data_IF_315901879535
#
_entry.id   IF_315901879535
#
_cell.length_a   1.000
_cell.length_b   1.000
_cell.length_c   1.000
_cell.angle_alpha   90.00
_cell.angle_beta   90.00
_cell.angle_gamma   90.00
#
_symmetry.space_group_name_H-M   'P 1'
#
loop_
_entity.id
_entity.type
_entity.pdbx_description
1 polymer ?
#
# COMPACT_ATOMS: atom_id res chain seq x y z
N UNK A 1 8.97 25.91 17.35
CA UNK A 1 10.23 25.30 18.50
C UNK A 1 10.55 24.04 18.43
N UNK A 2 11.26 23.96 18.74
CA UNK A 2 11.57 22.46 19.52
C UNK A 2 11.56 22.82 20.67
N UNK A 3 10.89 21.48 21.23
CA UNK A 3 10.77 21.16 22.94
C UNK A 3 10.88 19.50 23.11
N UNK A 4 11.45 19.47 24.32
CA UNK A 4 11.79 18.02 24.88
C UNK A 4 11.11 17.93 26.62
N UNK A 5 10.74 17.14 26.23
CA UNK A 5 9.62 16.55 27.54
C UNK A 5 10.02 15.30 28.31
N UNK A 6 9.64 14.90 29.53
CA UNK A 6 10.03 13.18 29.98
C UNK A 6 8.71 13.24 30.39
N UNK A 7 8.58 11.98 30.48
CA UNK A 7 7.05 11.27 30.50
C UNK A 7 7.46 10.41 31.37
N UNK A 8 6.85 9.69 32.56
CA UNK A 8 6.86 9.36 33.48
C UNK A 8 5.98 7.57 33.14
N UNK A 9 6.89 6.63 33.08
CA UNK A 9 6.29 5.78 32.29
C UNK A 9 5.28 4.58 33.27
N UNK A 10 4.75 5.08 34.84
CA UNK A 10 3.90 4.23 35.40
C UNK A 10 2.70 5.37 35.06
N UNK A 11 2.54 6.65 35.29
CA UNK A 11 1.86 7.55 35.44
C UNK A 11 1.32 7.82 33.45
N UNK A 12 2.05 7.90 33.00
CA UNK A 12 2.18 8.15 31.54
C UNK A 12 1.81 9.38 31.16
N UNK A 13 2.30 10.73 32.39
CA UNK A 13 2.31 12.21 32.53
C UNK A 13 3.35 12.76 32.16
N UNK A 14 3.61 13.55 31.79
CA UNK A 14 4.38 14.77 31.78
C UNK A 14 5.14 14.80 33.03
N UNK A 15 6.27 14.84 33.32
CA UNK A 15 6.93 15.51 35.02
C UNK A 15 6.65 16.45 34.61
N UNK A 16 5.64 16.94 35.77
CA UNK A 16 5.29 18.35 36.42
C UNK A 16 6.07 19.55 37.32
N UNK A 17 7.31 18.97 37.31
CA UNK A 17 8.43 19.26 38.06
C UNK A 17 9.70 19.63 37.46
N UNK A 18 9.70 19.06 35.93
CA UNK A 18 11.06 19.27 35.02
C UNK A 18 10.24 20.06 33.85
N UNK A 19 10.29 21.19 33.95
CA UNK A 19 10.02 22.43 32.85
C UNK A 19 10.53 21.81 31.79
N UNK A 20 9.89 21.77 29.96
CA UNK A 20 10.10 21.55 29.10
C UNK A 20 11.57 22.44 28.44
N UNK A 21 12.48 21.42 28.05
CA UNK A 21 13.52 22.08 27.35
C UNK A 21 13.11 22.65 25.91
N UNK A 22 13.01 24.35 25.82
CA UNK A 22 12.61 24.64 24.63
C UNK A 22 13.64 25.59 24.19
N UNK A 23 13.90 25.13 23.00
CA UNK A 23 14.58 25.53 21.96
C UNK A 23 14.33 26.23 20.37
N UNK A 24 14.68 27.23 20.12
CA UNK A 24 14.54 27.68 18.97
C UNK A 24 15.06 26.93 17.57
N UNK A 25 14.13 26.48 17.03
CA UNK A 25 14.08 25.34 15.83
C UNK A 25 14.24 26.59 14.41
N UNK A 26 14.95 26.21 13.48
CA UNK A 26 15.02 26.86 12.05
C UNK A 26 15.51 25.36 11.23
N UNK A 27 15.30 26.09 9.92
CA UNK A 27 15.73 25.07 8.53
C UNK A 27 17.43 25.10 8.43
N UNK A 28 18.05 25.70 8.98
CA UNK A 28 18.91 26.08 8.63
C UNK A 28 19.93 24.81 9.63
N UNK A 29 19.32 24.00 11.13
CA UNK A 29 19.66 23.67 12.31
C UNK A 29 19.70 22.24 11.89
N UNK A 30 20.50 21.33 12.02
CA UNK A 30 20.87 19.68 11.90
C UNK A 30 20.62 19.32 13.18
N UNK A 31 20.96 20.08 14.10
CA UNK A 31 21.85 19.51 15.60
C UNK A 31 21.25 20.10 16.66
N UNK A 32 21.10 19.77 18.08
CA UNK A 32 20.56 20.46 18.82
C UNK A 32 21.33 19.80 20.15
N UNK A 33 21.93 20.16 21.18
CA UNK A 33 22.16 19.28 22.00
C UNK A 33 21.36 20.00 23.37
N UNK A 34 21.22 19.01 24.43
CA UNK A 34 20.37 19.27 25.96
C UNK A 34 20.77 19.19 27.07
N UNK A 35 20.55 19.05 27.68
CA UNK A 35 20.83 18.44 29.53
C UNK A 35 19.97 18.53 30.25
N UNK A 36 19.10 17.43 30.49
CA UNK A 36 17.90 17.17 31.25
C UNK A 36 18.51 16.50 32.39
N UNK A 37 17.87 17.10 33.99
CA UNK A 37 17.87 16.23 35.13
C UNK A 37 17.00 15.64 35.97
N UNK A 38 16.94 14.40 35.49
CA UNK A 38 15.47 13.28 36.32
C UNK A 38 15.96 12.81 37.84
N UNK A 39 14.79 12.88 38.76
CA UNK A 39 14.95 11.94 39.72
C UNK A 39 15.14 10.43 39.31
N UNK A 40 15.44 9.61 39.99
CA UNK A 40 15.61 8.41 40.03
C UNK A 40 14.03 7.56 39.71
N UNK A 41 13.92 7.11 38.85
CA UNK A 41 12.65 6.70 38.39
C UNK A 41 12.79 5.75 36.63
N UNK A 42 11.80 6.05 35.94
CA UNK A 42 11.57 4.82 34.39
C UNK A 42 11.06 6.16 33.84
N UNK A 43 11.64 6.46 32.58
CA UNK A 43 11.26 7.62 32.02
C UNK A 43 11.01 7.35 30.33
N UNK A 44 10.31 8.17 29.78
CA UNK A 44 10.20 7.93 28.05
C UNK A 44 10.68 9.64 27.96
N UNK A 45 11.46 9.92 27.53
CA UNK A 45 11.99 11.32 26.55
C UNK A 45 11.17 11.50 25.56
N UNK A 46 10.69 12.46 25.25
CA UNK A 46 10.02 12.69 24.19
C UNK A 46 10.58 14.22 23.42
N UNK A 47 11.14 14.56 21.95
CA UNK A 47 10.97 15.72 21.52
C UNK A 47 9.96 15.79 20.42
N UNK A 48 9.86 17.07 20.60
CA UNK A 48 8.43 17.50 19.23
C UNK A 48 8.89 18.78 18.93
N UNK A 49 8.20 19.09 17.62
CA UNK A 49 8.25 20.44 17.02
C UNK A 49 6.95 21.48 17.19
N UNK A 50 6.64 22.62 18.13
CA UNK A 50 5.42 23.39 18.09
C UNK A 50 6.13 24.56 16.98
N UNK A 51 5.02 24.08 15.85
CA UNK A 51 5.20 25.12 14.63
C UNK A 51 3.95 26.42 15.02
N UNK A 52 3.25 26.67 16.01
CA UNK A 52 2.85 27.48 16.62
C UNK A 52 3.04 28.50 15.76
N UNK A 53 2.40 29.80 14.95
CA UNK A 53 2.98 31.43 15.27
C UNK A 53 1.82 32.14 15.87
N UNK A 54 1.71 33.36 16.63
CA UNK A 54 0.64 34.11 16.89
C UNK A 54 0.16 33.92 18.65
N UNK A 55 -0.29 34.92 18.89
CA UNK A 55 -0.97 34.88 20.13
C UNK A 55 -1.76 33.87 20.84
N UNK A 56 -1.91 32.69 20.39
CA UNK A 56 -2.06 31.48 21.03
C UNK A 56 -1.10 30.61 20.93
N UNK A 57 -0.05 30.60 21.09
CA UNK A 57 1.00 29.71 20.76
C UNK A 57 0.75 29.13 22.93
N UNK A 58 0.36 28.32 23.26
CA UNK A 58 0.10 27.50 24.23
C UNK A 58 1.74 27.12 24.78
N UNK A 59 2.64 27.50 24.96
CA UNK A 59 4.28 27.26 25.19
C UNK A 59 4.14 26.24 26.16
N UNK A 60 4.67 25.34 25.53
CA UNK A 60 4.80 23.96 26.42
C UNK A 60 3.62 22.76 25.98
N UNK A 61 2.67 22.86 25.51
CA UNK A 61 1.75 21.94 25.65
C UNK A 61 1.74 21.14 23.89
N UNK A 62 2.11 19.85 24.38
CA UNK A 62 1.83 18.75 23.13
C UNK A 62 0.58 18.76 22.96
N UNK A 63 0.49 19.54 21.08
CA UNK A 63 -1.28 19.26 20.83
C UNK A 63 -1.21 17.96 19.45
N UNK A 64 -2.29 17.37 19.63
CA UNK A 64 -2.74 15.81 18.63
C UNK A 64 -1.90 16.39 17.29
N UNK A 65 -1.60 17.67 16.78
CA UNK A 65 -1.11 18.49 15.15
C UNK A 65 0.39 18.76 15.18
N UNK A 66 0.66 18.79 16.63
CA UNK A 66 1.90 19.28 16.61
C UNK A 66 2.78 17.61 15.81
N UNK A 67 4.42 18.33 15.67
CA UNK A 67 4.96 17.23 14.94
C UNK A 67 5.10 16.17 15.88
N UNK A 68 5.03 15.13 15.36
CA UNK A 68 4.81 13.92 16.44
C UNK A 68 5.69 12.97 15.45
N UNK A 69 7.08 12.40 15.91
CA UNK A 69 7.55 11.40 15.36
C UNK A 69 7.73 10.30 16.34
N UNK A 70 8.31 9.13 15.81
CA UNK A 70 8.29 7.97 17.00
C UNK A 70 9.86 8.39 17.93
N UNK A 71 9.51 9.55 18.38
CA UNK A 71 10.87 9.95 19.31
C UNK A 71 10.67 9.73 20.90
N UNK A 72 10.82 8.63 21.12
CA UNK A 72 10.64 8.04 22.57
C UNK A 72 11.82 7.49 23.23
N UNK A 73 12.65 7.83 24.09
CA UNK A 73 13.93 7.32 24.66
C UNK A 73 13.52 6.73 25.68
N UNK A 74 13.77 5.54 26.21
CA UNK A 74 13.43 4.76 27.25
C UNK A 74 14.66 4.83 28.40
N UNK A 75 14.27 5.40 29.48
CA UNK A 75 15.68 6.12 30.82
C UNK A 75 15.54 5.26 31.68
N UNK A 76 16.23 4.58 32.45
CA UNK A 76 16.53 4.39 33.69
C UNK A 76 17.36 4.66 34.24
N UNK A 77 16.82 5.71 35.74
CA UNK A 77 17.61 6.34 36.66
C UNK A 77 17.77 5.76 37.96
N UNK A 78 18.74 4.92 38.30
CA UNK A 78 18.92 4.59 39.73
C UNK A 78 19.42 5.24 40.94
N UNK A 79 18.94 5.16 41.98
CA UNK A 79 19.04 6.17 43.31
C UNK A 79 20.76 6.63 43.48
N UNK A 80 21.30 5.91 42.99
CA UNK A 80 22.90 6.29 43.17
C UNK A 80 24.01 6.65 41.94
N UNK A 81 23.50 7.00 40.94
CA UNK A 81 24.15 7.34 39.58
C UNK A 81 24.37 8.77 39.13
N UNK A 82 25.78 9.03 39.33
CA UNK A 82 26.49 10.37 38.80
C UNK A 82 26.67 10.00 37.19
N UNK A 83 25.91 9.56 36.07
CA UNK A 83 26.47 9.43 34.88
C UNK A 83 26.01 10.26 34.03
N UNK A 84 26.95 10.86 33.51
CA UNK A 84 26.82 11.78 31.77
C UNK A 84 26.79 10.80 31.04
N UNK A 85 25.78 10.10 30.41
CA UNK A 85 25.53 9.68 29.48
C UNK A 85 25.36 10.53 27.94
N UNK A 86 26.27 11.12 27.55
CA UNK A 86 26.14 11.69 25.84
C UNK A 86 25.71 10.58 25.00
N UNK A 87 24.22 11.19 24.48
CA UNK A 87 23.62 10.13 24.17
C UNK A 87 22.85 11.16 22.87
N UNK A 88 23.45 10.74 21.59
CA UNK A 88 22.92 11.41 20.55
C UNK A 88 21.63 10.73 20.15
N UNK A 89 20.55 11.98 19.24
CA UNK A 89 19.71 11.29 18.80
C UNK A 89 19.35 12.22 17.41
N UNK A 90 19.07 11.85 16.05
CA UNK A 90 19.25 12.76 15.05
C UNK A 90 17.46 13.21 14.89
N UNK A 91 17.13 14.30 14.64
CA UNK A 91 15.84 14.86 14.15
C UNK A 91 15.73 15.34 13.05
N UNK A 92 14.54 14.28 11.82
CA UNK A 92 14.48 14.83 10.67
C UNK A 92 13.42 15.77 10.82
N UNK A 93 14.02 16.97 10.00
CA UNK A 93 12.98 18.44 9.50
C UNK A 93 11.66 17.41 9.30
N UNK A 94 10.04 17.89 9.52
CA UNK A 94 9.53 17.27 8.92
C UNK A 94 9.30 17.46 7.38
N UNK A 95 9.61 18.69 7.08
CA UNK A 95 10.05 19.34 5.71
C UNK A 95 11.03 18.20 4.99
N UNK A 96 11.65 17.40 5.13
CA UNK A 96 12.82 16.78 5.16
C UNK A 96 12.17 14.78 5.03
N UNK A 97 11.30 14.43 4.18
CA UNK A 97 10.88 13.32 4.04
C UNK A 97 11.11 12.42 4.09
N UNK A 98 9.75 11.64 5.06
CA UNK A 98 9.72 10.30 5.37
C UNK A 98 9.14 9.61 4.58
N UNK A 99 9.10 8.50 3.77
CA UNK A 99 8.31 7.04 3.80
C UNK A 99 6.92 6.99 3.30
N UNK A 100 6.99 6.66 1.87
CA UNK A 100 5.58 6.11 1.29
C UNK A 100 4.63 5.02 2.04
N UNK A 101 3.13 5.42 2.36
CA UNK A 101 2.51 4.41 1.75
C UNK A 101 1.67 5.00 1.28
N UNK A 102 2.12 4.44 -0.68
CA UNK A 102 1.92 5.21 -1.46
C UNK A 102 0.27 4.16 -2.02
N UNK A 103 -0.90 5.27 -2.37
CA UNK A 103 -1.39 5.02 -3.80
C UNK A 103 -1.31 6.63 -4.01
N UNK A 104 -1.07 6.36 -5.28
CA UNK A 104 -0.80 8.04 -5.74
C UNK A 104 -2.06 8.47 -6.14
N UNK A 105 -2.36 9.83 -5.32
CA UNK A 105 -2.75 10.81 -5.90
C UNK A 105 -1.78 12.06 -5.62
N UNK A 106 -1.05 12.95 -6.20
CA UNK A 106 0.05 13.81 -6.26
C UNK A 106 -0.56 14.98 -5.66
N UNK A 107 -0.76 15.25 -4.22
CA UNK A 107 -0.61 16.42 -3.60
C UNK A 107 -0.02 16.17 -2.17
N UNK A 108 0.65 17.59 -2.26
CA UNK A 108 1.26 17.66 -0.52
C UNK A 108 0.62 18.56 0.27
N UNK A 109 0.49 18.92 1.61
CA UNK A 109 0.26 19.77 2.61
C UNK A 109 1.06 21.33 1.86
N UNK A 110 1.67 21.01 1.34
CA UNK A 110 2.22 22.23 0.78
C UNK A 110 1.22 22.78 -0.64
N UNK A 111 1.23 22.31 -1.36
CA UNK A 111 0.43 22.11 -2.64
C UNK A 111 -1.08 22.89 -1.97
N UNK A 112 -1.78 22.15 -1.20
CA UNK A 112 -3.12 22.18 -0.02
C UNK A 112 -2.96 23.75 0.11
N UNK A 113 -1.88 24.16 0.99
CA UNK A 113 -1.44 25.41 1.44
C UNK A 113 -1.81 26.45 0.37
N UNK A 114 -1.10 26.31 -0.89
CA UNK A 114 -0.80 26.64 -1.95
C UNK A 114 -1.76 27.18 -2.79
N UNK A 115 -2.66 26.75 -2.81
CA UNK A 115 -4.02 26.39 -3.49
C UNK A 115 -5.15 27.00 -2.66
N UNK A 116 -5.58 26.52 -1.34
CA UNK A 116 -6.53 26.57 -0.58
C UNK A 116 -6.18 27.39 0.52
N UNK A 117 -5.44 28.61 0.46
CA UNK A 117 -5.06 29.17 1.42
C UNK A 117 -5.94 29.95 2.82
N UNK A 118 -7.43 29.85 2.59
CA UNK A 118 -8.53 30.18 2.95
C UNK A 118 -9.57 29.21 3.77
N UNK A 119 -9.12 27.91 3.33
CA UNK A 119 -9.85 26.83 4.07
C UNK A 119 -9.63 26.32 5.05
N UNK A 120 -9.95 25.88 6.15
CA UNK A 120 -9.40 25.56 7.32
C UNK A 120 -8.33 24.49 7.37
N UNK A 121 -7.49 23.97 8.11
CA UNK A 121 -6.46 22.93 8.20
C UNK A 121 -6.82 21.46 7.16
N UNK A 122 -5.68 21.27 6.63
CA UNK A 122 -5.68 19.86 6.11
C UNK A 122 -6.22 18.80 6.92
N UNK A 123 -6.02 18.90 7.47
CA UNK A 123 -6.68 17.65 8.59
C UNK A 123 -8.06 17.82 9.13
N UNK A 124 -8.74 19.21 8.83
CA UNK A 124 -10.02 19.76 9.25
C UNK A 124 -11.05 18.92 8.12
N UNK A 125 -12.17 18.72 8.70
CA UNK A 125 -13.21 17.93 8.04
C UNK A 125 -14.13 19.20 7.96
N UNK A 126 -14.17 20.12 7.26
CA UNK A 126 -15.14 21.60 7.16
C UNK A 126 -16.42 20.98 6.45
N UNK A 127 -16.89 20.16 5.95
CA UNK A 127 -17.76 19.66 5.64
C UNK A 127 -18.79 18.33 6.45
N UNK A 128 -17.67 17.45 7.04
CA UNK A 128 -18.11 16.91 8.26
C UNK A 128 -18.60 15.56 7.39
N UNK A 129 -18.26 15.28 6.43
CA UNK A 129 -18.57 14.18 5.31
C UNK A 129 -18.08 12.93 5.50
N UNK A 130 -16.79 12.18 6.33
CA UNK A 130 -15.95 11.93 6.50
C UNK A 130 -15.28 11.76 6.05
N UNK A 131 -14.49 12.77 5.67
CA UNK A 131 -13.11 13.15 4.72
C UNK A 131 -12.60 14.31 5.34
N UNK A 132 -11.49 14.30 5.71
CA UNK A 132 -10.53 15.63 5.78
C UNK A 132 -9.95 16.44 4.67
N UNK A 133 -10.26 17.89 4.76
CA UNK A 133 -10.06 18.67 3.48
C UNK A 133 -8.78 18.60 2.83
N UNK A 134 -8.10 17.85 2.88
CA UNK A 134 -6.98 17.10 2.54
C UNK A 134 -7.24 15.70 1.39
N UNK A 135 -7.74 14.89 2.71
CA UNK A 135 -8.04 13.76 1.76
C UNK A 135 -8.76 13.80 0.27
N UNK A 136 -9.96 14.82 0.77
CA UNK A 136 -10.55 15.34 -0.27
C UNK A 136 -9.58 15.58 -1.25
N UNK A 137 -8.95 16.59 -1.36
CA UNK A 137 -7.95 17.48 -1.97
C UNK A 137 -6.82 16.17 -2.88
N UNK A 138 -7.02 15.11 -2.27
CA UNK A 138 -6.22 14.25 -2.84
C UNK A 138 -7.05 13.34 -3.72
N UNK A 139 -8.64 12.97 -3.22
CA UNK A 139 -9.57 12.34 -4.03
C UNK A 139 -10.13 13.63 -5.11
N UNK A 140 -9.65 14.49 -5.60
CA UNK A 140 -10.27 15.30 -6.30
C UNK A 140 -11.48 15.84 -6.24
N UNK A 141 -12.59 15.67 -4.76
CA UNK A 141 -13.45 16.10 -4.37
C UNK A 141 -13.41 17.56 -3.41
N UNK A 142 -14.39 18.13 -3.37
CA UNK A 142 -14.62 19.50 -2.87
C UNK A 142 -14.51 19.75 -1.36
N UNK A 143 -13.76 20.17 -0.41
CA UNK A 143 -13.92 19.98 0.65
C UNK A 143 -14.91 21.07 1.50
N UNK A 144 -15.92 21.30 1.12
CA UNK A 144 -17.22 22.47 1.17
C UNK A 144 -18.09 21.44 0.83
N UNK A 145 -18.15 20.42 0.16
CA UNK A 145 -19.72 20.02 -0.21
C UNK A 145 -19.55 18.54 0.17
N UNK A 146 -20.61 18.52 1.28
CA UNK A 146 -20.71 17.04 1.68
C UNK A 146 -21.04 15.93 0.72
N UNK A 147 -20.67 14.78 1.11
CA UNK A 147 -21.42 13.05 0.61
C UNK A 147 -20.76 13.08 -0.94
N UNK A 148 -19.54 14.01 -1.25
CA UNK A 148 -19.35 13.91 -2.99
C UNK A 148 -18.31 13.13 -3.39
N UNK A 149 -17.95 11.83 -1.96
CA UNK A 149 -16.32 11.04 -2.53
C UNK A 149 -16.65 9.53 -1.62
N UNK A 150 -17.58 8.96 -0.93
CA UNK A 150 -17.52 7.82 0.05
C UNK A 150 -16.92 6.62 -0.48
N UNK A 151 -16.76 6.56 -1.95
CA UNK A 151 -16.22 6.03 -2.96
C UNK A 151 -14.35 5.76 -3.00
N UNK A 152 -13.72 6.73 -2.20
CA UNK A 152 -11.95 6.93 -2.31
C UNK A 152 -11.46 6.62 -0.98
N UNK A 153 -10.60 6.26 -0.70
CA UNK A 153 -9.40 6.21 0.09
C UNK A 153 -9.80 7.39 1.52
N UNK A 154 -9.19 7.33 2.41
CA UNK A 154 -9.58 8.01 3.50
C UNK A 154 -10.54 8.35 4.23
N UNK A 155 -11.80 7.44 4.37
CA UNK A 155 -13.03 7.65 4.94
C UNK A 155 -13.05 7.57 6.43
N UNK A 156 -13.51 8.39 7.20
CA UNK A 156 -13.57 8.46 8.24
C UNK A 156 -15.17 8.40 9.07
N UNK A 157 -15.78 7.15 9.53
CA UNK A 157 -17.45 7.65 9.55
C UNK A 157 -17.77 7.92 11.13
N UNK A 158 -16.45 8.22 11.87
CA UNK A 158 -16.64 9.12 13.10
C UNK A 158 -17.01 10.22 12.54
N UNK A 159 -16.15 11.30 12.21
CA UNK A 159 -15.99 12.67 11.40
C UNK A 159 -17.31 12.97 10.43
N UNK A 160 -17.84 11.98 10.09
CA UNK A 160 -19.38 12.60 9.57
C UNK A 160 -20.14 12.11 10.08
N UNK A 161 -20.62 13.40 10.28
CA UNK A 161 -22.05 13.80 10.87
C UNK A 161 -23.59 13.68 10.01
N UNK A 162 -23.41 13.43 9.30
CA UNK A 162 -24.24 13.05 8.05
C UNK A 162 -24.49 11.31 7.80
N UNK A 163 -23.97 10.68 7.90
CA UNK A 163 -23.53 9.35 8.16
C UNK A 163 -24.96 8.71 8.13
N UNK A 164 -26.06 9.37 8.49
CA UNK A 164 -26.96 8.85 8.79
C UNK A 164 -28.58 9.24 7.63
N UNK A 165 -27.34 10.12 6.88
CA UNK A 165 -27.70 11.12 6.05
C UNK A 165 -27.22 10.50 4.60
N UNK A 166 -26.49 9.73 4.10
CA UNK A 166 -25.32 9.00 3.58
C UNK A 166 -27.02 8.39 2.49
N UNK A 167 -27.90 8.94 1.86
CA UNK A 167 -29.07 8.09 0.66
C UNK A 167 -27.90 6.58 0.28
N UNK A 168 -26.91 6.74 0.26
CA UNK A 168 -26.18 5.52 -0.79
C UNK A 168 -25.12 5.04 0.10
N UNK A 169 -25.04 3.26 0.06
CA UNK A 169 -23.89 3.02 0.63
C UNK A 169 -23.57 1.81 -0.25
N UNK A 170 -22.30 1.06 -0.39
CA UNK A 170 -21.58 0.43 -1.23
C UNK A 170 -20.94 -0.68 -0.91
N UNK A 171 -21.63 -1.87 -1.84
CA UNK A 171 -20.61 -2.67 -1.98
C UNK A 171 -19.66 -3.22 -2.77
N UNK A 172 -17.97 -3.01 -2.50
CA UNK A 172 -17.13 -2.61 -2.77
C UNK A 172 -16.05 -3.67 -3.29
N UNK A 173 -15.62 -3.75 -4.80
CA UNK A 173 -14.84 -4.83 -5.28
C UNK A 173 -13.41 -3.60 -5.39
N UNK A 174 -12.37 -4.36 -5.01
CA UNK A 174 -10.74 -4.55 -5.16
C UNK A 174 -10.03 -5.47 -5.68
N UNK A 175 -8.87 -5.05 -6.42
CA UNK A 175 -7.97 -6.01 -6.82
C UNK A 175 -6.66 -6.22 -5.84
N UNK A 176 -5.80 -6.65 -5.72
CA UNK A 176 -4.15 -6.70 -5.42
C UNK A 176 -3.76 -7.85 -6.09
N UNK A 177 -2.52 -7.06 -6.96
CA UNK A 177 -2.53 -6.26 -6.67
C UNK A 177 -3.67 -5.12 -7.82
N UNK A 178 -3.66 -3.63 -7.93
CA UNK A 178 -3.99 -2.95 -8.32
C UNK A 178 -3.57 -2.66 -10.07
N UNK A 179 -1.81 -1.90 -10.03
CA UNK A 179 -1.37 -2.31 -11.11
C UNK A 179 -0.30 -3.31 -10.67
N UNK A 180 -1.16 -4.61 -11.70
CA UNK A 180 -0.10 -6.19 -12.34
C UNK A 180 0.55 -5.40 -13.12
N UNK A 181 2.44 -5.71 -12.90
CA UNK A 181 3.13 -5.60 -14.32
C UNK A 181 3.46 -6.62 -14.72
N UNK A 182 3.26 -7.21 -16.27
CA UNK A 182 3.72 -8.67 -16.37
C UNK A 182 4.53 -8.35 -17.97
N UNK A 183 5.49 -9.35 -18.10
CA UNK A 183 5.81 -9.58 -19.54
C UNK A 183 4.95 -10.10 -20.49
N UNK A 184 4.83 -9.56 -21.72
CA UNK A 184 4.68 -10.18 -23.06
C UNK A 184 4.48 -11.59 -23.19
N UNK A 185 3.29 -12.26 -23.46
CA UNK A 185 3.34 -13.75 -23.38
C UNK A 185 3.47 -15.00 -22.00
N UNK A 186 3.46 -14.29 -20.93
CA UNK A 186 3.19 -14.31 -19.45
C UNK A 186 1.60 -14.36 -19.41
N UNK A 187 1.39 -15.11 -17.68
CA UNK A 187 0.38 -14.95 -17.09
C UNK A 187 0.66 -14.22 -15.98
N UNK A 188 -0.26 -13.39 -15.59
CA UNK A 188 -0.44 -12.57 -14.47
C UNK A 188 -1.80 -12.77 -13.08
N UNK A 189 -1.44 -12.68 -11.87
CA UNK A 189 -2.15 -12.84 -11.10
C UNK A 189 -2.67 -11.58 -10.36
N UNK A 190 -4.04 -11.11 -10.05
CA UNK A 190 -4.75 -10.68 -8.66
C UNK A 190 -5.92 -11.00 -8.04
N UNK A 191 -5.88 -10.71 -6.92
CA UNK A 191 -7.02 -11.38 -5.67
C UNK A 191 -8.11 -10.25 -5.95
N UNK A 192 -9.32 -10.86 -6.53
CA UNK A 192 -9.97 -10.22 -6.16
C UNK A 192 -10.87 -9.77 -4.71
N UNK A 193 -10.80 -8.56 -4.11
CA UNK A 193 -11.28 -8.49 -2.71
C UNK A 193 -12.91 -7.92 -2.59
N UNK A 194 -13.68 -8.23 -1.67
CA UNK A 194 -14.90 -7.53 -1.24
C UNK A 194 -14.69 -6.93 0.39
N UNK A 195 -15.32 -5.39 0.13
CA UNK A 195 -15.74 -4.99 1.59
C UNK A 195 -16.98 -4.05 1.13
N UNK A 196 -17.58 -2.98 2.12
CA UNK A 196 -18.63 -2.48 1.57
C UNK A 196 -18.58 -1.17 2.87
N UNK A 197 -19.16 0.08 2.34
CA UNK A 197 -18.94 0.64 3.19
C UNK A 197 -19.54 1.17 5.02
N UNK A 198 -20.24 0.30 5.11
CA UNK A 198 -20.54 0.30 6.92
C UNK A 198 -20.08 -1.27 7.48
N UNK A 199 -19.14 -2.05 6.82
CA UNK A 199 -18.21 -2.78 7.35
C UNK A 199 -19.90 -4.09 7.47
N UNK A 200 -20.70 -4.33 7.05
CA UNK A 200 -21.91 -4.95 7.48
C UNK A 200 -21.42 -6.48 6.93
N UNK A 201 -21.28 -7.41 7.44
CA UNK A 201 -21.36 -8.67 7.14
C UNK A 201 -22.61 -9.40 7.25
N UNK A 202 -23.53 -8.78 6.82
CA UNK A 202 -24.72 -9.53 6.99
C UNK A 202 -25.36 -8.35 5.38
N UNK A 203 -24.90 -9.44 4.26
CA UNK A 203 -25.40 -8.83 2.73
C UNK A 203 -26.39 -9.95 2.72
N UNK A 204 -27.01 -9.80 1.49
CA UNK A 204 -27.89 -10.79 0.20
C UNK A 204 -26.91 -11.74 -0.54
N UNK A 205 -25.33 -11.11 -0.80
CA UNK A 205 -24.51 -11.62 -1.52
C UNK A 205 -24.32 -10.81 -3.04
N UNK A 206 -22.97 -11.05 -3.45
CA UNK A 206 -22.55 -10.38 -4.74
C UNK A 206 -22.38 -10.69 -6.12
N UNK A 207 -22.93 -10.24 -6.96
CA UNK A 207 -22.73 -10.58 -8.12
C UNK A 207 -22.08 -9.67 -9.10
N UNK A 208 -20.71 -10.06 -9.88
CA UNK A 208 -19.62 -8.97 -10.30
C UNK A 208 -19.49 -9.56 -11.77
N UNK A 209 -19.77 -8.83 -12.55
CA UNK A 209 -19.03 -9.03 -14.33
C UNK A 209 -17.74 -8.34 -13.73
N UNK A 210 -16.51 -8.78 -14.62
CA UNK A 210 -15.16 -8.48 -15.06
C UNK A 210 -15.00 -8.38 -16.48
N UNK A 211 -14.90 -7.18 -17.16
CA UNK A 211 -14.80 -6.76 -18.40
C UNK A 211 -13.31 -7.03 -18.87
N UNK A 212 -12.61 -7.44 -19.17
CA UNK A 212 -11.62 -6.98 -20.06
C UNK A 212 -10.90 -6.88 -21.83
N UNK A 213 -9.93 -6.81 -22.05
CA UNK A 213 -9.68 -6.56 -23.39
C UNK A 213 -9.29 -7.95 -24.21
N UNK A 214 -9.67 -8.38 -24.91
CA UNK A 214 -9.46 -10.12 -25.07
C UNK A 214 -8.37 -10.26 -26.11
N UNK A 215 -8.17 -8.75 -26.81
CA UNK A 215 -6.83 -8.65 -28.10
C UNK A 215 -5.34 -7.99 -27.30
N UNK A 216 -6.01 -7.80 -25.85
CA UNK A 216 -4.75 -8.00 -24.71
C UNK A 216 -4.18 -8.63 -24.10
N UNK A 217 -5.39 -9.41 -23.18
CA UNK A 217 -5.09 -10.85 -22.72
C UNK A 217 -6.33 -12.07 -23.07
N UNK A 218 -6.02 -13.01 -21.76
CA UNK A 218 -6.90 -13.89 -21.76
C UNK A 218 -7.13 -14.74 -20.97
N UNK A 219 -8.26 -14.83 -20.73
CA UNK A 219 -8.58 -15.91 -19.55
C UNK A 219 -7.80 -16.95 -19.11
N UNK A 220 -6.96 -17.24 -18.15
CA UNK A 220 -6.62 -18.47 -18.10
C UNK A 220 -7.08 -19.47 -16.70
N UNK A 221 -7.69 -18.87 -16.03
CA UNK A 221 -7.95 -19.39 -14.70
C UNK A 221 -8.31 -18.62 -13.55
N UNK A 222 -8.71 -19.30 -12.49
CA UNK A 222 -9.25 -18.75 -11.06
C UNK A 222 -8.79 -20.09 -9.76
N UNK A 223 -8.50 -19.46 -8.61
CA UNK A 223 -8.29 -20.19 -7.83
C UNK A 223 -8.54 -19.22 -6.38
N UNK A 224 -8.57 -20.15 -5.22
CA UNK A 224 -8.26 -19.35 -3.53
C UNK A 224 -10.25 -18.88 -3.54
N UNK A 225 -11.20 -19.82 -4.33
CA UNK A 225 -12.14 -19.18 -4.06
C UNK A 225 -12.82 -19.45 -2.67
N UNK A 226 -13.78 -17.96 -2.13
CA UNK A 226 -14.43 -18.57 -1.42
C UNK A 226 -15.79 -19.14 -1.63
N UNK A 227 -15.25 -20.52 -0.79
CA UNK A 227 -16.57 -21.92 -0.94
C UNK A 227 -18.09 -21.82 -0.49
N UNK A 228 -17.38 -21.28 0.65
CA UNK A 228 -18.87 -21.46 1.98
C UNK A 228 -20.29 -20.79 1.47
N UNK A 229 -20.30 -20.12 0.27
CA UNK A 229 -21.42 -19.09 -0.06
C UNK A 229 -21.31 -18.85 -1.55
N UNK A 230 -20.54 -19.70 -2.40
CA UNK A 230 -20.84 -19.95 -3.92
C UNK A 230 -22.21 -20.17 -4.00
N UNK A 231 -22.75 -19.43 -5.01
CA UNK A 231 -23.74 -19.96 -6.09
C UNK A 231 -23.84 -20.97 -6.96
N UNK A 232 -22.57 -21.62 -7.10
CA UNK A 232 -22.47 -22.47 -7.75
C UNK A 232 -21.52 -23.78 -7.15
N UNK A 233 -21.26 -24.94 -7.90
CA UNK A 233 -20.50 -26.12 -7.59
C UNK A 233 -19.02 -25.78 -7.81
N UNK A 234 -17.99 -25.64 -7.44
CA UNK A 234 -16.70 -26.05 -7.69
C UNK A 234 -16.07 -26.93 -8.37
N UNK A 235 -16.80 -28.58 -8.95
CA UNK A 235 -16.15 -29.45 -9.74
C UNK A 235 -17.36 -28.14 -11.41
N UNK A 236 -17.75 -27.79 -11.50
CA UNK A 236 -18.55 -27.29 -12.25
C UNK A 236 -18.44 -25.86 -12.52
N UNK A 237 -17.98 -25.10 -12.07
CA UNK A 237 -17.39 -23.64 -12.71
C UNK A 237 -16.31 -23.90 -13.95
N UNK A 238 -17.16 -23.82 -14.84
CA UNK A 238 -16.61 -23.45 -16.08
C UNK A 238 -17.02 -21.65 -16.04
N UNK A 239 -16.20 -20.85 -15.84
CA UNK A 239 -16.29 -19.79 -16.15
C UNK A 239 -16.39 -19.27 -17.42
N UNK A 240 -17.76 -19.18 -18.07
CA UNK A 240 -17.37 -18.94 -19.42
C UNK A 240 -17.18 -17.39 -19.96
N UNK A 241 -15.92 -17.45 -20.59
CA UNK A 241 -15.97 -15.76 -21.31
C UNK A 241 -16.97 -15.60 -22.37
N UNK A 242 -17.68 -14.64 -22.30
CA UNK A 242 -18.64 -13.86 -23.56
C UNK A 242 -18.31 -13.00 -23.90
N UNK A 243 -18.67 -12.83 -25.44
CA UNK A 243 -18.53 -11.03 -26.06
C UNK A 243 -19.50 -10.37 -25.27
N UNK A 244 -18.94 -8.81 -24.91
CA UNK A 244 -19.71 -8.28 -24.22
C UNK A 244 -21.11 -7.52 -25.33
N UNK A 245 -21.05 -8.37 -26.90
CA UNK A 245 -22.19 -7.96 -27.97
C UNK A 245 -23.30 -9.19 -27.34
N UNK A 246 -22.96 -10.21 -27.19
CA UNK A 246 -24.02 -10.82 -26.54
C UNK A 246 -25.20 -10.76 -25.87
N UNK A 247 -26.28 -11.06 -26.32
CA UNK A 247 -27.81 -10.80 -25.75
C UNK A 247 -27.72 -11.17 -23.93
N UNK A 248 -28.20 -10.82 -23.32
CA UNK A 248 -28.32 -11.09 -21.83
C UNK A 248 -26.70 -11.41 -21.15
N UNK A 249 -25.45 -10.19 -21.66
CA UNK A 249 -24.57 -10.00 -21.22
C UNK A 249 -24.22 -9.08 -20.42
N UNK A 250 -23.48 -8.80 -19.57
CA UNK A 250 -23.02 -7.73 -18.69
C UNK A 250 -22.10 -6.70 -19.46
N UNK A 251 -22.81 -5.75 -20.25
CA UNK A 251 -22.05 -4.43 -21.10
C UNK A 251 -21.67 -3.32 -20.25
N UNK A 252 -19.93 -3.20 -20.32
CA UNK A 252 -19.58 -1.96 -19.46
C UNK A 252 -19.75 -0.40 -19.76
N UNK A 253 -20.11 -1.04 -21.29
CA UNK A 253 -20.40 0.27 -22.54
C UNK A 253 -18.80 0.98 -22.47
N UNK A 254 -17.98 0.23 -22.37
CA UNK A 254 -16.44 0.89 -22.60
C UNK A 254 -15.86 0.23 -23.78
N UNK A 255 -15.40 0.62 -25.28
CA UNK A 255 -15.10 0.37 -25.99
C UNK A 255 -13.40 -0.41 -26.31
N UNK A 256 -12.69 -0.09 -24.69
CA UNK A 256 -11.36 -0.92 -24.43
C UNK A 256 -11.56 -2.48 -24.19
N UNK A 257 -12.66 -2.96 -23.89
CA UNK A 257 -13.38 -3.84 -23.49
C UNK A 257 -14.30 -4.89 -24.35
N UNK A 258 -14.11 -5.63 -24.61
CA UNK A 258 -15.19 -6.27 -25.31
C UNK A 258 -15.44 -8.08 -24.93
N UNK A 259 -14.93 -8.66 -24.09
CA UNK A 259 -14.94 -9.52 -22.99
C UNK A 259 -15.57 -9.86 -21.80
N UNK A 260 -16.08 -10.84 -21.36
CA UNK A 260 -16.60 -10.34 -19.76
C UNK A 260 -16.87 -11.78 -19.05
N UNK A 261 -16.13 -11.94 -17.60
CA UNK A 261 -16.88 -13.40 -17.33
C UNK A 261 -17.63 -12.82 -15.73
N UNK A 262 -18.48 -13.83 -15.10
CA UNK A 262 -19.12 -13.07 -14.43
C UNK A 262 -19.10 -14.66 -13.36
N UNK A 263 -19.03 -13.74 -11.76
CA UNK A 263 -19.13 -14.24 -10.86
C UNK A 263 -19.88 -14.07 -9.83
N UNK A 264 -20.79 -15.05 -8.71
CA UNK A 264 -21.44 -14.63 -8.08
C UNK A 264 -21.51 -15.57 -6.41
N UNK A 265 -21.75 -15.04 -5.47
CA UNK A 265 -21.63 -15.42 -4.00
C UNK A 265 -23.21 -15.32 -3.73
N UNK A 266 -23.45 -16.02 -2.80
CA UNK A 266 -25.21 -15.62 -2.30
C UNK A 266 -24.96 -15.71 -1.00
N UNK A 267 -26.26 -15.31 0.01
CA UNK A 267 -26.83 -16.46 1.48
C UNK A 267 -27.03 -17.42 1.10
N UNK A 268 -26.68 -18.18 1.71
CA UNK A 268 -26.91 -19.97 1.47
C UNK A 268 -28.51 -19.86 1.73
N UNK A 269 -28.88 -21.46 1.46
CA UNK A 269 -29.83 -21.90 1.26
C UNK A 269 -30.81 -21.87 2.86
N UNK A 270 -29.83 -21.75 4.06
CA UNK A 270 -30.34 -21.50 5.36
C UNK A 270 -30.45 -20.22 5.64
N UNK A 271 -30.35 -18.80 4.88
CA UNK A 271 -30.49 -18.13 5.39
C UNK A 271 -29.36 -17.47 5.99
N UNK A 272 -28.51 -17.42 6.32
CA UNK A 272 -27.64 -17.04 6.80
C UNK A 272 -27.47 -15.96 5.93
N UNK A 273 -26.64 -15.32 6.25
CA UNK A 273 -26.06 -13.67 5.69
C UNK A 273 -24.65 -13.92 4.96
N UNK A 274 -24.72 -13.24 4.42
CA UNK A 274 -23.00 -13.12 3.60
C UNK A 274 -22.42 -11.70 3.84
N UNK A 275 -20.97 -12.20 3.86
CA UNK A 275 -20.20 -13.26 4.08
C UNK A 275 -20.25 -13.96 4.99
N UNK A 276 -20.81 -13.50 5.93
CA UNK A 276 -21.11 -14.09 7.61
C UNK A 276 -20.80 -13.34 8.95
N UNK A 277 -21.49 -13.39 9.58
CA UNK A 277 -21.35 -12.84 10.42
C UNK A 277 -19.68 -12.52 11.36
N UNK A 278 -19.52 -13.54 11.63
CA UNK A 278 -17.78 -14.24 11.79
C UNK A 278 -16.79 -13.89 11.08
N UNK A 279 -17.27 -13.55 9.26
CA UNK A 279 -16.06 -13.20 8.18
C UNK A 279 -15.98 -11.83 8.52
N UNK A 280 -14.29 -11.72 9.17
CA UNK A 280 -13.60 -10.56 8.99
C UNK A 280 -13.80 -9.60 7.40
N UNK A 281 -14.15 -8.54 7.15
CA UNK A 281 -13.78 -7.44 6.01
C UNK A 281 -11.93 -6.64 5.92
N UNK A 282 -11.58 -6.50 5.29
CA UNK A 282 -11.94 -7.10 3.80
C UNK A 282 -11.86 -8.12 3.84
N UNK A 283 -12.60 -9.24 2.71
CA UNK A 283 -12.61 -10.63 2.46
C UNK A 283 -11.59 -10.80 0.88
N UNK A 284 -10.66 -11.85 0.73
CA UNK A 284 -10.66 -12.21 -0.76
C UNK A 284 -11.78 -13.13 -1.11
N UNK A 285 -12.62 -12.97 -2.41
CA UNK A 285 -13.53 -13.75 -3.04
C UNK A 285 -12.66 -14.89 -3.40
N UNK A 286 -11.50 -14.53 -4.84
CA UNK A 286 -10.82 -15.39 -5.14
C UNK A 286 -9.75 -14.91 -6.00
N UNK A 287 -8.77 -15.71 -6.31
CA UNK A 287 -7.62 -14.90 -7.63
C UNK A 287 -7.84 -15.49 -8.62
N UNK A 288 -8.06 -14.32 -9.95
CA UNK A 288 -8.10 -14.56 -10.80
C UNK A 288 -6.56 -14.54 -11.77
N UNK A 289 -6.49 -15.62 -12.48
CA UNK A 289 -5.26 -15.44 -13.71
C UNK A 289 -5.92 -15.35 -15.33
N UNK A 290 -4.84 -14.45 -15.68
CA UNK A 290 -5.00 -14.03 -17.53
C UNK A 290 -3.54 -14.19 -17.71
N UNK A 291 -3.39 -14.41 -19.37
CA UNK A 291 -2.98 -14.76 -20.16
C UNK A 291 -2.46 -13.20 -20.94
N UNK A 292 -1.03 -12.81 -20.96
CA UNK A 292 -0.87 -11.50 -21.73
C UNK A 292 -0.82 -12.35 -22.97
N UNK A 293 -1.34 -11.74 -24.56
CA UNK A 293 -1.07 -12.09 -25.57
C UNK A 293 0.42 -11.72 -25.90
N UNK A 294 0.68 -13.09 -26.83
CA UNK A 294 2.18 -12.97 -26.98
C UNK A 294 2.97 -12.02 -28.08
N UNK A 295 4.11 -11.79 -28.61
CA UNK A 295 4.28 -10.89 -29.58
C UNK A 295 4.09 -10.90 -31.06
N UNK A 296 3.07 -11.60 -31.55
CA UNK A 296 2.59 -11.71 -32.62
C UNK A 296 1.16 -10.92 -32.80
N UNK A 297 0.96 -9.48 -32.21
CA UNK A 297 -0.12 -8.83 -31.99
C UNK A 297 0.12 -7.47 -31.68
N UNK A 298 0.96 -6.51 -32.00
CA UNK A 298 1.10 -5.35 -31.53
C UNK A 298 1.23 -4.28 -30.53
N UNK A 299 1.03 -5.59 -29.42
CA UNK A 299 1.51 -4.92 -27.81
C UNK A 299 2.65 -4.38 -27.91
N UNK A 300 3.59 -3.51 -27.14
CA UNK A 300 4.68 -3.29 -26.83
C UNK A 300 5.08 -2.92 -25.28
N UNK A 301 6.65 -2.81 -24.72
CA UNK A 301 6.28 -2.64 -23.44
C UNK A 301 6.09 -0.80 -23.01
N UNK A 302 5.42 -1.07 -21.97
CA UNK A 302 4.64 0.15 -21.43
C UNK A 302 3.24 0.10 -21.88
N UNK A 303 2.68 -0.64 -23.39
CA UNK A 303 1.39 -0.64 -22.90
C UNK A 303 0.32 -1.23 -22.23
N UNK A 304 -0.81 -0.53 -21.89
CA UNK A 304 -1.85 -0.84 -20.93
C UNK A 304 -2.77 -1.61 -21.18
N UNK A 305 -3.94 -1.96 -20.26
CA UNK A 305 -4.93 -2.67 -20.55
C UNK A 305 -5.85 -2.77 -19.23
N UNK A 306 -6.96 -2.19 -19.42
CA UNK A 306 -7.83 -1.98 -18.10
C UNK A 306 -9.05 -2.71 -17.75
N UNK A 307 -8.81 -3.56 -16.71
CA UNK A 307 -10.06 -4.66 -15.98
C UNK A 307 -11.00 -4.15 -15.32
N UNK A 308 -12.13 -3.97 -16.09
CA UNK A 308 -13.20 -3.34 -14.94
C UNK A 308 -14.13 -4.21 -14.47
N UNK A 309 -14.79 -3.18 -13.46
CA UNK A 309 -15.62 -4.28 -13.03
C UNK A 309 -17.07 -3.95 -12.96
N UNK A 310 -18.17 -4.40 -12.92
CA UNK A 310 -19.82 -4.41 -12.55
C UNK A 310 -20.66 -5.14 -12.28
N UNK A 311 -21.61 -4.70 -11.47
CA UNK A 311 -22.62 -6.11 -10.74
C UNK A 311 -23.42 -6.61 -11.66
N UNK A 312 -23.45 -7.71 -11.16
CA UNK A 312 -24.93 -8.53 -11.69
C UNK A 312 -25.95 -8.72 -10.88
N UNK A 313 -25.18 -8.55 -9.82
CA UNK A 313 -26.56 -8.56 -8.31
C UNK A 313 -25.57 -7.78 -7.37
N UNK A 314 -26.18 -7.15 -6.70
CA UNK A 314 -26.11 -6.49 -5.16
C UNK A 314 -27.12 -6.43 -4.15
N UNK A 315 -26.91 -6.27 -3.05
CA UNK A 315 -27.90 -6.21 -1.71
C UNK A 315 -28.69 -4.84 -2.13
N UNK A 316 -30.27 -5.02 -2.05
CA UNK A 316 -31.07 -3.25 -1.91
C UNK A 316 -30.31 -3.00 -1.12
N UNK A 317 -29.84 -3.09 -0.85
CA UNK A 317 -29.14 -1.25 0.73
C UNK A 317 -28.54 -0.62 0.32
N UNK A 318 -27.44 -1.54 -0.74
CA UNK A 318 -26.33 -0.69 -1.79
C UNK A 318 -26.50 -0.70 -3.30
N UNK A 319 -25.44 0.36 -3.24
CA UNK A 319 -24.99 0.46 -4.65
C UNK A 319 -23.58 -0.49 -5.26
N UNK A 320 -23.63 -0.54 -6.07
CA UNK A 320 -22.02 -0.99 -6.35
C UNK A 320 -21.03 0.00 -6.87
N UNK A 321 -19.93 -0.51 -6.20
CA UNK A 321 -18.51 0.15 -6.74
C UNK A 321 -17.39 -1.14 -7.08
N UNK A 322 -16.50 -0.91 -8.19
CA UNK A 322 -15.39 -1.65 -8.90
C UNK A 322 -14.30 -0.83 -8.95
N UNK A 323 -12.93 -0.97 -8.35
CA UNK A 323 -11.80 0.09 -8.95
C UNK A 323 -11.26 -0.62 -9.48
N UNK A 324 -11.14 -0.26 -10.90
CA UNK A 324 -10.39 -0.47 -12.23
C UNK A 324 -9.48 -1.44 -11.82
N UNK A 325 -8.48 -2.31 -12.41
CA UNK A 325 -7.07 -2.68 -12.66
C UNK A 325 -6.59 -2.41 -13.49
N UNK A 326 -5.64 -1.73 -13.64
CA UNK A 326 -4.55 -1.28 -15.09
C UNK A 326 -3.26 -2.14 -15.12
N UNK A 327 -3.76 -2.92 -15.88
CA UNK A 327 -2.11 -4.35 -16.46
C UNK A 327 -1.51 -3.06 -17.20
N UNK A 328 0.00 -2.99 -16.76
CA UNK A 328 1.03 -2.88 -17.49
C UNK A 328 2.00 -3.66 -17.91
N UNK A 329 2.37 -3.78 -19.07
CA UNK A 329 3.13 -4.81 -20.13
C UNK A 329 4.55 -4.15 -19.29
N UNK A 330 5.72 -5.04 -19.25
CA UNK A 330 6.91 -4.32 -18.31
C UNK A 330 8.00 -5.27 -19.33
N UNK A 331 9.21 -4.81 -19.36
CA UNK A 331 10.27 -5.86 -19.67
C UNK A 331 10.35 -6.29 -18.53
N UNK A 332 10.64 -6.36 -17.11
CA UNK A 332 11.00 -6.70 -16.03
C UNK A 332 9.38 -6.45 -14.82
N UNK A 333 9.48 -7.43 -13.64
CA UNK A 333 9.13 -6.86 -12.56
C UNK A 333 9.56 -7.62 -11.53
N UNK A 334 9.67 -7.20 -10.21
CA UNK A 334 10.07 -7.82 -9.21
C UNK A 334 9.35 -9.18 -8.65
N UNK A 335 8.58 -9.23 -8.99
CA UNK A 335 7.93 -10.86 -8.99
C UNK A 335 8.57 -11.73 -9.79
N UNK A 336 9.08 -12.09 -9.62
CA UNK A 336 10.10 -13.07 -9.81
C UNK A 336 9.35 -14.45 -9.93
N UNK A 337 8.56 -15.15 -9.12
CA UNK A 337 7.56 -16.18 -8.95
C UNK A 337 6.05 -16.08 -9.37
N UNK A 338 6.00 -14.50 -9.80
CA UNK A 338 4.85 -14.38 -10.78
C UNK A 338 3.57 -14.54 -10.13
N UNK A 339 4.12 -14.97 -8.48
CA UNK A 339 2.58 -14.68 -7.75
C UNK A 339 1.76 -13.23 -7.08
N UNK A 340 2.13 -11.97 -8.43
CA UNK A 340 1.83 -10.99 -8.14
C UNK A 340 2.30 -10.09 -7.21
N UNK A 341 2.90 -10.37 -5.94
CA UNK A 341 3.78 -9.76 -4.52
C UNK A 341 5.42 -9.58 -5.20
N UNK A 342 5.98 -8.76 -4.89
CA UNK A 342 7.52 -9.10 -4.66
C UNK A 342 7.62 -9.31 -3.42
N UNK A 343 8.02 -10.58 -2.58
CA UNK A 343 7.95 -11.01 -1.37
C UNK A 343 9.76 -11.20 -1.37
N UNK A 344 10.38 -10.66 0.49
CA UNK A 344 11.83 -10.94 0.69
C UNK A 344 12.47 -11.98 0.28
N UNK A 345 11.47 -12.90 0.74
CA UNK A 345 12.05 -14.06 1.47
C UNK A 345 11.37 -14.85 0.27
N UNK A 346 11.20 -14.68 -0.86
CA UNK A 346 10.87 -15.58 -2.29
C UNK A 346 11.52 -14.96 -3.59
N UNK A 347 11.08 -13.27 -4.01
CA UNK A 347 11.46 -12.63 -4.62
C UNK A 347 13.15 -12.35 -4.64
N UNK A 348 13.18 -11.69 -3.51
CA UNK A 348 14.15 -11.24 -3.19
C UNK A 348 15.21 -11.97 -2.94
N UNK A 349 14.95 -13.02 -2.51
CA UNK A 349 16.09 -14.65 -2.45
C UNK A 349 16.30 -15.08 -3.20
N UNK A 350 15.47 -14.88 -4.65
CA UNK A 350 15.65 -15.95 -5.48
C UNK A 350 16.55 -14.48 -6.79
N UNK A 351 16.50 -13.30 -6.72
CA UNK A 351 17.69 -12.36 -7.31
C UNK A 351 18.58 -12.66 -6.69
N UNK A 352 18.71 -12.62 -5.30
CA UNK A 352 19.95 -12.56 -4.55
C UNK A 352 20.61 -14.13 -4.74
N UNK A 353 19.97 -15.16 -4.91
CA UNK A 353 20.68 -16.50 -5.03
C UNK A 353 21.18 -16.49 -6.90
N UNK A 354 20.65 -15.58 -7.65
CA UNK A 354 20.83 -15.54 -9.15
C UNK A 354 22.03 -14.77 -9.07
N UNK A 355 22.36 -13.29 -8.62
CA UNK A 355 23.74 -12.64 -8.71
C UNK A 355 24.42 -13.26 -7.90
N UNK A 356 24.86 -14.30 -7.07
CA UNK A 356 25.29 -15.30 -6.85
C UNK A 356 25.76 -16.50 -7.70
N UNK A 357 25.15 -16.55 -8.53
CA UNK A 357 25.51 -17.85 -9.55
C UNK A 357 24.80 -18.96 -9.21
N UNK A 358 23.95 -18.87 -8.12
CA UNK A 358 23.07 -20.06 -7.62
C UNK A 358 21.70 -21.29 -8.32
N UNK A 359 21.70 -20.18 -9.00
CA UNK A 359 20.44 -20.27 -9.75
C UNK A 359 20.94 -20.97 -11.01
N UNK A 360 20.66 -21.94 -11.27
CA UNK A 360 21.52 -22.83 -13.18
C UNK A 360 20.34 -22.81 -13.65
N UNK A 361 20.08 -22.78 -15.22
CA UNK A 361 19.32 -23.53 -15.99
C UNK A 361 18.95 -25.05 -16.37
N UNK A 362 18.38 -25.54 -15.43
CA UNK A 362 17.86 -26.44 -15.36
C UNK A 362 16.41 -26.68 -15.80
N UNK A 363 15.96 -27.05 -16.28
CA UNK A 363 14.62 -28.14 -16.59
C UNK A 363 14.10 -28.98 -15.61
N UNK A 364 15.27 -29.63 -15.22
CA UNK A 364 14.66 -30.98 -13.95
C UNK A 364 14.31 -30.37 -12.26
N UNK A 365 14.70 -29.18 -12.12
CA UNK A 365 15.25 -28.62 -10.85
C UNK A 365 14.45 -27.63 -10.69
N UNK A 366 13.11 -27.88 -9.34
CA UNK A 366 12.15 -27.17 -8.86
C UNK A 366 13.28 -25.32 -8.46
N UNK A 367 12.46 -24.65 -8.45
CA UNK A 367 13.12 -23.93 -7.71
C UNK A 367 12.79 -23.69 -6.02
N UNK A 368 13.98 -23.27 -5.22
CA UNK A 368 13.53 -22.79 -3.52
C UNK A 368 13.27 -21.38 -3.43
N UNK A 369 12.54 -20.95 -2.95
CA UNK A 369 12.19 -19.81 -2.25
C UNK A 369 11.19 -19.31 -3.47
N UNK A 370 10.46 -20.29 -3.46
CA UNK A 370 8.85 -19.55 -4.13
C UNK A 370 7.64 -19.30 -3.36
N UNK A 371 6.84 -18.90 -3.63
CA UNK A 371 5.36 -19.00 -2.80
C UNK A 371 4.71 -20.18 -3.67
N UNK A 372 4.03 -20.36 -2.28
CA UNK A 372 2.80 -21.73 -2.77
C UNK A 372 2.21 -21.30 -3.97
N UNK A 373 2.02 -19.96 -4.40
CA UNK A 373 0.50 -19.95 -5.23
C UNK A 373 1.82 -18.73 -6.43
N UNK A 374 3.03 -19.64 -6.30
CA UNK A 374 3.79 -19.16 -7.69
C UNK A 374 3.38 -19.59 -8.75
N UNK A 375 3.51 -18.93 -10.08
CA UNK A 375 3.05 -19.76 -11.73
C UNK A 375 4.81 -19.89 -12.24
N UNK A 376 6.02 -19.31 -11.69
CA UNK A 376 7.25 -19.96 -12.53
C UNK A 376 7.55 -20.67 -10.88
N UNK A 377 7.78 -22.15 -11.56
CA UNK A 377 8.08 -23.08 -10.40
C UNK A 377 9.35 -23.62 -10.42
N UNK A 378 9.93 -24.06 -11.94
CA UNK A 378 11.05 -24.50 -12.20
C UNK A 378 12.40 -23.65 -12.30
N UNK A 379 13.57 -24.42 -11.90
CA UNK A 379 15.11 -23.39 -11.68
C UNK A 379 15.09 -23.10 -13.18
N UNK A 380 14.65 -23.64 -14.15
CA UNK A 380 14.53 -22.90 -15.79
C UNK A 380 13.92 -21.71 -15.84
N UNK A 381 13.06 -21.88 -15.72
CA UNK A 381 11.72 -20.39 -16.09
C UNK A 381 12.44 -19.34 -14.89
N UNK A 382 12.83 -19.24 -13.52
CA UNK A 382 13.67 -18.36 -13.28
C UNK A 382 14.69 -18.26 -13.29
N UNK A 383 15.45 -18.74 -13.55
CA UNK A 383 16.53 -18.44 -14.36
C UNK A 383 16.76 -17.50 -16.09
N UNK A 384 15.88 -18.21 -16.38
CA UNK A 384 15.06 -17.41 -17.75
C UNK A 384 14.41 -16.23 -17.48
N UNK A 385 13.80 -15.84 -16.38
CA UNK A 385 13.34 -14.70 -16.36
C UNK A 385 14.44 -13.69 -15.84
N UNK A 386 14.88 -13.87 -15.12
CA UNK A 386 16.35 -12.88 -14.55
C UNK A 386 16.82 -12.89 -15.61
N UNK A 387 18.06 -13.78 -16.31
CA UNK A 387 18.54 -13.28 -17.03
C UNK A 387 17.77 -12.63 -18.37
N UNK A 388 16.72 -12.46 -18.67
CA UNK A 388 15.66 -11.77 -19.53
C UNK A 388 16.16 -10.23 -19.12
N UNK A 389 16.13 -10.01 -17.86
CA UNK A 389 15.87 -8.92 -16.85
C UNK A 389 17.20 -8.41 -16.56
N UNK A 390 18.28 -9.07 -16.40
CA UNK A 390 19.55 -8.88 -16.28
C UNK A 390 19.89 -7.61 -15.72
N UNK A 391 19.77 -6.72 -16.89
CA UNK A 391 20.11 -5.18 -16.61
C UNK A 391 19.78 -3.89 -15.91
N UNK A 392 18.05 -4.83 -15.32
CA UNK A 392 17.32 -4.02 -14.68
C UNK A 392 17.49 -4.45 -13.18
N UNK A 393 18.38 -5.36 -13.06
CA UNK A 393 19.14 -5.91 -11.28
C UNK A 393 20.53 -4.93 -11.23
N UNK A 394 20.40 -4.09 -12.01
CA UNK A 394 21.55 -3.15 -11.50
C UNK A 394 21.18 -1.93 -10.81
N UNK A 395 20.84 -1.80 -9.56
CA UNK A 395 20.37 -1.02 -8.58
C UNK A 395 21.08 0.78 -7.87
N UNK A 396 22.08 -0.13 -7.62
CA UNK A 396 23.02 1.17 -7.85
C UNK A 396 23.51 1.79 -8.97
N UNK A 397 23.51 1.49 -10.33
CA UNK A 397 23.74 2.21 -11.43
C UNK A 397 25.48 1.97 -11.90
N UNK A 398 26.20 1.38 -11.89
CA UNK A 398 27.95 1.10 -11.27
C UNK A 398 27.79 0.15 -12.55
N UNK A 399 27.29 -0.30 -13.11
CA UNK A 399 27.10 -1.28 -14.53
C UNK A 399 27.37 -2.38 -14.42
N UNK A 400 27.70 -3.03 -13.16
CA UNK A 400 27.88 -3.92 -12.38
C UNK A 400 26.36 -4.68 -11.91
N UNK A 401 26.30 -6.45 -12.28
CA UNK A 401 25.42 -6.39 -11.29
C UNK A 401 25.73 -7.66 -10.07
N UNK A 402 25.83 -7.22 -8.67
CA UNK A 402 26.69 -7.87 -7.82
C UNK A 402 25.44 -8.26 -6.98
N UNK A 403 25.70 -9.15 -6.17
CA UNK A 403 24.44 -9.90 -4.76
C UNK A 403 24.73 -8.96 -3.71
N UNK A 404 26.11 -8.16 -3.33
CA UNK A 404 26.16 -7.40 -1.93
C UNK A 404 25.95 -5.99 -2.74
N UNK A 405 26.26 -5.51 -3.67
CA UNK A 405 25.64 -4.14 -3.74
C UNK A 405 23.83 -4.47 -4.22
N UNK A 406 23.44 -4.46 -5.33
CA UNK A 406 22.32 -4.51 -5.92
C UNK A 406 21.20 -5.62 -5.44
N UNK A 407 21.62 -6.91 -5.32
CA UNK A 407 20.98 -8.11 -4.98
C UNK A 407 20.46 -7.29 -3.02
N UNK A 408 21.68 -7.47 -2.35
CA UNK A 408 21.28 -6.55 -0.55
C UNK A 408 19.84 -5.56 -0.76
N UNK A 409 20.73 -4.51 -1.75
CA UNK A 409 19.39 -2.94 -1.24
C UNK A 409 18.23 -3.47 -1.91
N UNK A 410 17.69 -4.54 -3.10
CA UNK A 410 16.23 -5.22 -3.58
C UNK A 410 15.73 -5.54 -2.22
N UNK A 411 16.79 -7.20 -1.46
CA UNK A 411 16.66 -8.03 0.18
C UNK A 411 16.21 -6.64 1.11
N UNK A 412 16.63 -5.70 1.32
CA UNK A 412 16.31 -4.61 2.49
C UNK A 412 15.32 -3.94 1.79
N UNK A 413 14.83 -3.39 0.53
CA UNK A 413 13.95 -2.41 0.56
C UNK A 413 12.46 -3.52 0.54
N UNK A 414 12.55 -4.75 -0.02
CA UNK A 414 11.57 -6.19 0.56
C UNK A 414 11.32 -6.54 1.55
N UNK A 415 12.27 -6.63 2.42
CA UNK A 415 11.93 -6.10 4.54
C UNK A 415 11.27 -5.04 4.68
N UNK A 416 11.23 -4.13 4.02
CA UNK A 416 10.69 -2.43 4.42
C UNK A 416 12.10 -2.06 5.13
N UNK A 417 13.14 -2.20 4.93
CA UNK A 417 13.91 -0.91 4.99
C UNK A 417 14.38 -0.25 3.66
N UNK A 418 13.92 1.14 3.81
CA UNK A 418 13.38 1.60 2.60
C UNK A 418 14.23 3.12 2.58
N UNK A 419 14.54 3.66 4.06
CA UNK A 419 15.51 4.72 4.09
C UNK A 419 16.49 4.62 5.02
N UNK A 420 17.33 6.00 4.31
CA UNK A 420 18.63 6.07 5.73
C UNK A 420 19.53 5.09 5.36
N UNK A 421 20.80 4.77 6.01
CA UNK A 421 21.41 3.96 6.11
C UNK A 421 20.88 2.76 6.22
N UNK A 422 19.86 2.24 6.77
CA UNK A 422 18.76 1.12 6.76
C UNK A 422 18.95 0.36 5.24
N UNK A 423 18.40 1.12 4.46
CA UNK A 423 18.46 0.60 2.98
C UNK A 423 19.91 0.66 2.29
N UNK A 424 21.17 1.28 2.62
CA UNK A 424 22.39 1.90 1.52
C UNK A 424 23.63 1.50 2.18
N UNK A 425 23.87 1.41 3.72
CA UNK A 425 24.61 1.09 4.08
C UNK A 425 25.89 0.08 3.59
N UNK A 426 26.62 0.17 3.14
CA UNK A 426 27.80 -0.81 2.84
C UNK A 426 27.32 -1.38 1.46
N UNK A 427 26.25 -1.25 0.91
CA UNK A 427 25.89 -1.86 -0.44
C UNK A 427 25.66 -1.07 -1.63
N UNK A 428 26.28 0.08 -1.34
CA UNK A 428 26.33 0.86 -2.79
C UNK A 428 27.71 0.89 -2.94
N UNK A 429 28.18 0.55 -4.56
CA UNK A 429 29.47 0.76 -5.03
C UNK A 429 30.01 1.97 -5.05
N UNK A 430 31.48 2.39 -4.60
CA UNK A 430 31.97 3.39 -4.91
C UNK A 430 31.90 4.16 -6.44
N UNK A 431 31.32 3.20 -7.19
CA UNK A 431 31.11 3.95 -8.61
C UNK A 431 29.90 4.56 -8.96
N UNK A 432 29.42 4.02 -7.74
CA UNK A 432 27.34 4.20 -8.61
C UNK A 432 27.01 5.17 -8.34
N UNK A 433 26.24 5.71 -9.25
CA UNK A 433 25.60 6.75 -9.66
C UNK A 433 24.42 7.08 -8.69
N UNK A 434 23.65 6.43 -8.33
CA UNK A 434 22.73 6.21 -7.61
C UNK A 434 23.72 6.12 -5.90
N UNK A 435 23.45 6.73 -5.42
CA UNK A 435 24.26 7.07 -4.21
C UNK A 435 23.39 7.43 -3.08
N UNK A 436 21.84 7.70 -2.93
CA UNK A 436 21.06 8.00 -1.77
C UNK A 436 20.23 6.43 -1.79
N UNK A 437 19.44 6.44 -0.60
CA UNK A 437 18.46 5.90 -0.64
C UNK A 437 17.14 6.32 -1.13
N UNK A 438 17.03 7.99 -1.52
CA UNK A 438 15.70 8.38 -2.28
C UNK A 438 15.96 7.68 -3.87
N UNK A 439 17.45 7.77 -4.32
CA UNK A 439 17.43 7.57 -5.61
C UNK A 439 17.25 6.31 -6.01
N UNK A 440 17.96 5.26 -5.06
CA UNK A 440 17.87 3.86 -4.76
C UNK A 440 16.51 3.41 -4.95
N UNK A 441 15.63 3.99 -3.92
CA UNK A 441 14.28 3.45 -3.85
C UNK A 441 13.12 3.75 -5.23
N UNK A 442 13.47 5.37 -5.48
CA UNK A 442 12.68 6.03 -7.03
C UNK A 442 13.12 4.56 -7.71
N UNK A 443 14.19 4.19 -8.02
CA UNK A 443 14.85 3.11 -9.19
C UNK A 443 13.79 1.56 -8.63
N UNK A 444 14.08 1.39 -7.26
CA UNK A 444 13.19 0.22 -7.35
C UNK A 444 11.88 -0.36 -7.32
N UNK A 445 10.97 1.41 -7.47
CA UNK A 445 9.37 1.27 -7.43
C UNK A 445 9.38 1.47 -8.73
N UNK A 446 10.18 1.23 -9.71
CA UNK A 446 9.78 1.16 -10.88
C UNK A 446 9.27 -0.18 -11.21
N UNK A 447 9.56 -1.20 -10.78
CA UNK A 447 9.94 -2.90 -11.24
C UNK A 447 9.12 -3.43 -9.99
N UNK A 448 8.35 -2.77 -9.00
CA UNK A 448 7.54 -3.09 -7.88
C UNK A 448 6.05 -3.59 -8.60
N UNK A 449 5.06 -4.73 -8.57
CA UNK A 449 3.55 -4.72 -8.74
C UNK A 449 3.43 -3.62 -7.51
N UNK A 450 2.48 -2.79 -8.03
CA UNK A 450 1.72 -1.78 -6.93
C UNK A 450 0.60 -2.32 -6.10
N UNK A 451 0.81 -2.68 -4.84
CA UNK A 451 0.51 -3.60 -4.28
C UNK A 451 -1.23 -2.88 -3.96
N UNK A 452 -2.07 -3.16 -4.21
CA UNK A 452 -3.63 -2.54 -3.87
C UNK A 452 -3.69 -1.92 -2.32
N UNK A 453 -3.99 -0.59 -1.94
CA UNK A 453 -4.10 -0.15 -0.98
C UNK A 453 -4.73 -0.98 -0.02
N UNK A 454 -4.45 -1.59 1.43
CA UNK A 454 -5.35 -2.56 2.41
C UNK A 454 -6.56 -1.62 2.23
N UNK A 455 -7.52 -2.35 2.44
CA UNK A 455 -8.86 -1.43 2.62
C UNK A 455 -8.98 -1.49 3.95
N UNK A 456 -8.73 -0.77 4.65
CA UNK A 456 -8.22 -0.63 6.41
C UNK A 456 -9.67 -0.64 6.85
N UNK A 457 -9.51 -1.88 7.21
CA UNK A 457 -10.99 -2.61 8.35
C UNK A 457 -11.01 -1.23 9.83
N UNK A 458 -12.03 -0.50 9.87
CA UNK A 458 -12.23 0.14 11.34
C UNK A 458 -12.03 -1.06 12.24
N UNK A 459 -11.00 -0.55 13.12
CA UNK A 459 -11.22 -1.01 13.98
C UNK A 459 -12.06 -0.54 15.78
N UNK A 460 -13.37 -1.13 15.53
CA UNK A 460 -14.08 -0.18 16.50
C UNK A 460 -13.46 -0.82 18.04
N UNK A 461 -13.52 -0.01 19.00
CA UNK A 461 -13.22 -0.02 19.80
C UNK A 461 -15.15 -0.23 21.20
#
# INVERSE_FOLDING_TARGET
>A
TLNIVAIDKDTGEPLEDVDPDTFEWDTDKTRQDFVTKLPPGDYTIVAYIDSAIGAGALTGVMNSWEVQGAYSLVVSIEEDTDYPTNIAFSMNDPDDRYSAQYIEYTGTYKEWIANYPTLGGPDDDDDQDGYSNFQEYINGTNPLNPNQAYMFNGYDPASDIDAAQVETIYQIVSTNPIDPKVRMGESFRFDVNYTNSDNNRGTTGLGIAIHFNSSFMTFAGFSNVLTETLAGSLENLTIAVKDESDPDTPDDNFADTDKVITLAWVSDLQGRSWPGLEVPLPLRLCTLQFAVVSEAQGITYGDTSVLRFSATSVDSRYEFYGSPTTLEVSDFSFDVDGNGKAGALTDGLLIMRYLFGLIVNSPTTQADAIADDAIRTSSAEIWTYLNNGYEMLDIDGDGTKDALTDGLLIMRYMFGLTEGDSLIENAISAEAPRKTDTEVEKFIKQYLPKKGSVVITPTLN
#
